data_IF_742383970320
#
_entry.id   IF_742383970320
#
_cell.length_a   1.000
_cell.length_b   1.000
_cell.length_c   1.000
_cell.angle_alpha   90.00
_cell.angle_beta   90.00
_cell.angle_gamma   90.00
#
_symmetry.space_group_name_H-M   'P 1'
#
loop_
_entity.id
_entity.type
_entity.pdbx_description
1 polymer ?
#
# COMPACT_ATOMS: atom_id res chain seq x y z
N UNK A 1 9.19 -9.98 -12.48
CA UNK A 1 9.60 -8.50 -11.79
C UNK A 1 10.93 -8.75 -11.42
N UNK A 2 11.53 -10.14 -10.55
CA UNK A 2 12.89 -9.72 -10.47
C UNK A 2 13.78 -9.72 -11.48
N UNK A 3 13.40 -10.68 -12.69
CA UNK A 3 14.46 -11.04 -13.78
C UNK A 3 14.60 -9.44 -14.64
N UNK A 4 13.45 -8.73 -14.88
CA UNK A 4 13.44 -7.40 -15.17
C UNK A 4 14.25 -6.41 -14.75
N UNK A 5 14.45 -6.29 -13.08
CA UNK A 5 15.43 -5.44 -12.47
C UNK A 5 17.11 -6.00 -11.71
N UNK A 6 17.02 -7.45 -12.39
CA UNK A 6 18.33 -8.42 -11.55
C UNK A 6 18.39 -9.34 -13.15
N UNK A 7 17.41 -9.85 -13.43
CA UNK A 7 18.10 -10.98 -14.75
C UNK A 7 18.31 -10.34 -15.99
N UNK A 8 18.94 -11.50 -16.99
CA UNK A 8 19.29 -10.96 -18.27
C UNK A 8 18.94 -10.27 -19.28
N UNK A 9 17.64 -10.12 -18.98
CA UNK A 9 16.80 -8.93 -19.28
C UNK A 9 16.32 -7.79 -19.12
N UNK A 10 17.23 -7.81 -18.35
CA UNK A 10 16.98 -6.45 -17.42
C UNK A 10 16.43 -4.69 -18.58
N UNK A 11 15.29 -4.57 -17.99
CA UNK A 11 14.27 -3.47 -18.53
C UNK A 11 13.96 -2.24 -17.88
N UNK A 12 14.62 -1.40 -17.46
CA UNK A 12 13.52 -0.01 -16.26
C UNK A 12 12.63 0.48 -17.16
N UNK A 13 12.59 0.70 -18.71
CA UNK A 13 11.23 0.88 -19.27
C UNK A 13 10.14 0.05 -19.35
N UNK A 14 10.36 -1.36 -18.98
CA UNK A 14 9.30 -2.08 -18.69
C UNK A 14 9.06 -2.41 -17.28
N UNK A 15 9.86 -2.21 -16.60
CA UNK A 15 9.42 -2.42 -15.43
C UNK A 15 8.75 -0.99 -14.74
N UNK A 16 8.76 0.08 -15.21
CA UNK A 16 7.89 1.28 -15.21
C UNK A 16 6.51 1.14 -15.67
N UNK A 17 6.71 0.70 -16.94
CA UNK A 17 5.45 0.28 -17.60
C UNK A 17 4.42 -0.86 -17.19
N UNK A 18 5.47 -2.34 -16.18
CA UNK A 18 4.74 -2.95 -15.38
C UNK A 18 3.95 -2.09 -14.25
N UNK A 19 4.98 -1.05 -13.60
CA UNK A 19 4.60 -0.74 -12.28
C UNK A 19 3.32 0.24 -12.61
N UNK A 20 3.32 1.15 -13.60
CA UNK A 20 1.94 1.64 -14.21
C UNK A 20 0.38 0.93 -13.89
N UNK A 21 1.01 -0.17 -14.76
CA UNK A 21 -0.24 -1.02 -15.08
C UNK A 21 -0.51 -1.75 -13.31
N UNK A 22 0.42 -1.79 -12.81
CA UNK A 22 -0.05 -2.59 -11.51
C UNK A 22 -0.54 -1.44 -10.53
N UNK A 23 -0.08 -0.13 -10.49
CA UNK A 23 -1.02 0.64 -9.79
C UNK A 23 -2.76 0.97 -10.47
N UNK A 24 -2.87 0.60 -11.81
CA UNK A 24 -3.99 1.09 -12.59
C UNK A 24 -4.87 -0.48 -12.23
N UNK A 25 -4.65 -1.43 -11.75
CA UNK A 25 -5.32 -2.95 -12.00
C UNK A 25 -5.55 -2.40 -9.95
N UNK A 26 -4.25 -2.43 -9.28
CA UNK A 26 -4.34 -2.21 -8.20
C UNK A 26 -5.93 -1.01 -7.63
N UNK A 27 -5.59 -0.37 -8.26
CA UNK A 27 -7.12 0.84 -7.74
C UNK A 27 -8.53 0.35 -8.40
N UNK A 28 -8.72 0.09 -9.31
CA UNK A 28 -9.83 -0.18 -10.14
C UNK A 28 -9.99 -1.98 -8.77
N UNK A 29 -9.09 -2.48 -8.86
CA UNK A 29 -9.66 -3.84 -7.83
C UNK A 29 -9.92 -3.31 -6.11
N UNK A 30 -9.45 -2.09 -5.56
CA UNK A 30 -9.01 -1.76 -4.71
C UNK A 30 -10.82 -0.86 -4.74
N UNK A 31 -11.00 -0.30 -5.75
CA UNK A 31 -12.87 0.40 -5.59
C UNK A 31 -13.44 -0.68 -5.64
N UNK A 32 -13.14 -1.87 -6.28
CA UNK A 32 -14.85 -3.05 -6.52
C UNK A 32 -14.36 -3.63 -5.21
N UNK A 33 -13.36 -4.33 -4.58
CA UNK A 33 -13.66 -4.56 -2.83
C UNK A 33 -14.19 -3.67 -2.39
N UNK A 34 -13.66 -2.27 -1.88
CA UNK A 34 -13.87 -1.54 -1.17
C UNK A 34 -15.71 -1.20 -1.17
N UNK A 35 -16.18 -1.36 -2.50
CA UNK A 35 -17.71 -1.03 -3.07
C UNK A 35 -18.20 -2.52 -2.21
N UNK A 36 -17.81 -3.34 -2.49
CA UNK A 36 -18.94 -5.13 -2.30
C UNK A 36 -18.38 -4.79 -0.63
N UNK A 37 -17.43 -4.64 0.12
CA UNK A 37 -17.13 -4.54 1.67
C UNK A 37 -17.79 -3.12 1.99
N UNK A 38 -18.05 -2.69 1.61
CA UNK A 38 -19.49 -1.49 1.88
C UNK A 38 -21.03 -2.36 1.63
N UNK A 39 -20.99 -2.72 0.25
CA UNK A 39 -22.41 -3.37 0.41
C UNK A 39 -22.81 -4.45 0.48
N UNK A 40 -22.09 -5.12 1.34
CA UNK A 40 -22.36 -6.32 2.08
C UNK A 40 -23.03 -6.41 3.12
N UNK A 41 -21.84 -5.56 4.15
CA UNK A 41 -22.88 -5.23 5.55
C UNK A 41 -23.68 -4.23 5.46
N UNK A 42 -23.79 -3.21 4.66
CA UNK A 42 -24.79 -2.14 4.45
C UNK A 42 -26.49 -2.93 4.63
N UNK A 43 -26.28 -4.33 3.13
CA UNK A 43 -27.71 -4.84 2.71
C UNK A 43 -28.21 -6.20 3.50
N UNK A 44 -27.01 -6.67 3.81
CA UNK A 44 -27.21 -7.93 4.79
C UNK A 44 -26.40 -7.63 5.90
N UNK A 45 -26.60 -6.95 6.89
CA UNK A 45 -25.60 -6.91 8.52
C UNK A 45 -25.99 -8.27 9.29
N UNK A 46 -26.95 -9.08 8.92
CA UNK A 46 -27.94 -10.21 9.39
C UNK A 46 -26.91 -10.82 9.32
N UNK A 47 -26.29 -11.28 8.45
CA UNK A 47 -25.57 -12.45 7.85
C UNK A 47 -24.09 -12.42 8.86
N UNK A 48 -23.96 -11.11 9.58
CA UNK A 48 -22.56 -11.56 10.52
C UNK A 48 -22.96 -11.40 12.07
N UNK A 49 -24.03 -10.58 12.40
CA UNK A 49 -24.34 -10.61 13.75
C UNK A 49 -26.22 -10.47 13.48
N UNK A 50 -26.80 -10.87 14.27
CA UNK A 50 -28.13 -10.05 14.85
C UNK A 50 -28.26 -9.05 16.18
N UNK A 51 -26.95 -8.78 16.37
CA UNK A 51 -27.04 -7.97 17.73
C UNK A 51 -27.59 -6.24 16.86
N UNK A 52 -28.54 -5.63 17.12
CA UNK A 52 -28.24 -4.09 16.71
C UNK A 52 -27.52 -3.00 17.37
N UNK A 53 -27.10 -3.06 18.08
CA UNK A 53 -25.80 -2.43 18.61
C UNK A 53 -24.29 -2.57 17.77
N UNK A 54 -24.28 -3.55 18.02
CA UNK A 54 -22.95 -3.74 16.74
C UNK A 54 -23.50 -4.06 15.29
N UNK A 55 -24.48 -3.82 14.62
CA UNK A 55 -24.72 -3.38 13.34
C UNK A 55 -24.68 -1.95 13.27
N UNK A 56 -25.01 -1.03 14.16
CA UNK A 56 -25.03 0.12 14.56
C UNK A 56 -24.11 0.84 14.08
N UNK A 57 -22.87 0.34 15.11
CA UNK A 57 -21.52 0.18 15.00
C UNK A 57 -20.40 0.39 14.11
N UNK A 58 -20.61 -0.79 13.29
CA UNK A 58 -20.37 -1.09 11.75
C UNK A 58 -21.19 -0.17 10.69
N UNK A 59 -22.04 0.24 10.84
CA UNK A 59 -22.74 1.41 9.88
C UNK A 59 -21.68 2.60 9.69
N UNK A 60 -21.51 2.75 11.24
CA UNK A 60 -20.65 4.33 11.45
C UNK A 60 -18.86 4.00 11.04
N UNK A 61 -18.92 2.70 11.03
CA UNK A 61 -17.10 2.67 10.70
C UNK A 61 -17.05 2.44 8.96
N UNK A 62 -18.24 2.25 8.42
CA UNK A 62 -17.99 1.73 6.82
C UNK A 62 -17.61 2.57 5.83
N UNK A 63 -17.64 3.46 6.44
CA UNK A 63 -16.74 4.60 5.20
C UNK A 63 -15.18 4.88 5.35
N UNK A 64 -14.79 4.28 6.66
CA UNK A 64 -13.87 4.09 6.99
C UNK A 64 -13.15 2.76 6.19
N UNK A 65 -14.01 1.75 6.61
CA UNK A 65 -13.46 0.14 6.14
C UNK A 65 -13.19 0.40 4.70
N UNK A 66 -14.08 1.61 4.15
CA UNK A 66 -13.76 1.59 2.31
C UNK A 66 -12.66 2.31 2.17
N UNK A 67 -12.20 3.25 2.51
CA UNK A 67 -10.94 3.79 2.27
C UNK A 67 -9.49 2.79 3.12
N UNK A 68 -10.00 2.02 3.96
CA UNK A 68 -8.83 1.28 4.43
C UNK A 68 -8.70 -0.19 3.12
N UNK A 69 -10.02 -0.77 2.82
CA UNK A 69 -10.13 -1.67 1.46
C UNK A 69 -9.24 -1.08 0.52
N UNK A 70 -9.56 -0.03 -0.55
CA UNK A 70 -9.09 0.74 -1.68
C UNK A 70 -8.06 0.37 -1.56
N UNK A 71 -7.75 1.22 -0.68
CA UNK A 71 -5.78 1.40 -0.83
C UNK A 71 -5.38 -0.17 -0.89
N UNK A 72 -5.47 -0.97 -0.21
CA UNK A 72 -4.95 -2.04 0.39
C UNK A 72 -4.50 -2.79 -1.18
N UNK A 73 -4.87 -2.95 -1.92
CA UNK A 73 -4.71 -3.92 -3.43
C UNK A 73 -3.29 -3.17 -3.55
N UNK A 74 -3.49 -1.76 -3.93
CA UNK A 74 -1.87 -1.00 -4.09
C UNK A 74 -1.25 -0.85 -3.37
N UNK A 75 -1.36 -0.91 -2.19
CA UNK A 75 -0.14 -0.99 -0.70
C UNK A 75 0.34 -2.72 -1.45
N UNK A 76 -0.34 -3.45 -1.61
CA UNK A 76 0.60 -4.77 -1.28
C UNK A 76 1.35 -5.02 -3.18
N UNK A 77 0.57 -4.35 -4.08
CA UNK A 77 1.48 -4.45 -5.14
C UNK A 77 3.00 -3.87 -5.28
N UNK A 78 2.84 -2.35 -4.34
CA UNK A 78 3.58 -1.80 -4.17
C UNK A 78 5.03 -2.38 -3.35
N UNK A 79 4.40 -3.04 -2.13
CA UNK A 79 5.54 -4.25 -1.13
C UNK A 79 6.06 -5.11 -2.07
N UNK A 80 4.89 -5.09 -2.32
CA UNK A 80 5.94 -7.01 -3.74
C UNK A 80 6.28 -6.56 -4.27
N UNK A 81 6.10 -5.19 -5.18
CA UNK A 81 7.49 -4.78 -5.99
C UNK A 81 8.73 -4.50 -5.18
N UNK A 82 9.21 -4.29 -4.26
CA UNK A 82 10.19 -3.74 -3.30
C UNK A 82 10.77 -4.99 -2.71
N UNK A 83 9.76 -5.85 -2.48
CA UNK A 83 10.56 -7.47 -2.08
C UNK A 83 10.83 -7.53 -3.40
N UNK A 84 10.60 -7.95 -4.52
CA UNK A 84 10.74 -8.09 -5.58
C UNK A 84 12.46 -7.73 -6.04
N UNK A 85 12.56 -6.32 -5.42
CA UNK A 85 13.95 -5.30 -5.81
C UNK A 85 14.55 -5.62 -4.52
N UNK A 86 14.13 -6.57 -4.05
CA UNK A 86 15.63 -7.03 -2.46
C UNK A 86 15.72 -5.89 -1.65
N UNK A 87 14.72 -5.12 -1.22
CA UNK A 87 15.21 -3.60 -0.54
C UNK A 87 14.69 -4.70 0.87
N UNK A 88 14.84 -5.36 1.50
CA UNK A 88 14.22 -6.17 2.36
C UNK A 88 14.40 -5.08 3.74
N UNK A 89 15.34 -4.75 4.00
CA UNK A 89 15.73 -3.50 5.03
C UNK A 89 14.73 -2.52 5.18
N UNK A 90 14.51 -1.35 3.87
CA UNK A 90 13.89 -0.56 4.41
C UNK A 90 12.42 -1.08 4.13
N UNK A 91 11.96 -2.48 3.64
CA UNK A 91 10.36 -2.55 4.15
C UNK A 91 10.30 -2.65 6.10
N UNK A 92 11.83 -3.62 6.31
CA UNK A 92 11.54 -4.07 7.81
C UNK A 92 11.47 -2.82 8.76
N UNK A 93 12.36 -1.76 8.20
CA UNK A 93 11.84 -0.36 9.29
C UNK A 93 10.64 0.31 8.89
N UNK A 94 10.31 0.44 7.29
CA UNK A 94 9.27 0.87 7.54
C UNK A 94 8.00 0.42 7.93
N UNK A 95 7.72 -1.06 7.91
CA UNK A 95 6.78 -1.75 8.68
C UNK A 95 7.14 -1.78 10.22
N UNK A 96 8.01 -1.65 10.75
CA UNK A 96 8.78 -1.53 12.10
C UNK A 96 8.15 -0.39 12.58
N UNK A 97 8.73 0.89 12.27
CA UNK A 97 8.02 2.35 12.29
C UNK A 97 6.31 2.44 11.98
N UNK A 98 5.91 1.93 11.07
CA UNK A 98 4.86 2.32 11.00
C UNK A 98 3.73 1.76 12.07
N UNK A 99 4.28 0.09 12.86
CA UNK A 99 3.78 -0.80 13.55
C UNK A 99 3.91 0.39 14.88
N UNK A 100 4.68 0.85 15.70
CA UNK A 100 5.10 1.46 16.56
C UNK A 100 4.66 2.87 16.66
N UNK A 101 4.47 3.13 15.62
CA UNK A 101 3.94 4.78 15.29
C UNK A 101 2.71 4.20 15.32
N UNK A 102 1.99 3.33 14.92
CA UNK A 102 0.36 2.79 14.47
C UNK A 102 -0.05 2.53 16.51
N UNK A 103 0.91 1.84 16.76
CA UNK A 103 0.70 1.10 18.02
C UNK A 103 0.51 2.51 19.00
N UNK A 104 1.07 3.43 19.35
CA UNK A 104 1.14 4.38 19.60
C UNK A 104 0.11 5.74 19.84
N UNK A 105 -0.32 5.52 18.26
CA UNK A 105 -1.67 6.31 18.55
C UNK A 105 -2.58 5.49 18.57
N UNK A 106 -3.18 4.63 18.49
CA UNK A 106 -4.09 3.68 18.87
C UNK A 106 -4.32 3.73 20.78
N UNK A 107 -3.19 3.61 20.69
CA UNK A 107 -2.77 3.82 22.13
C UNK A 107 -3.50 5.17 23.28
N UNK A 108 -2.68 6.29 22.41
CA UNK A 108 -3.80 7.69 22.61
C UNK A 108 -5.11 7.12 22.11
N UNK A 109 -5.44 7.28 21.22
CA UNK A 109 -6.78 7.19 20.66
C UNK A 109 -7.85 6.23 21.59
N UNK A 110 -7.45 5.02 22.44
CA UNK A 110 -7.68 4.45 23.50
C UNK A 110 -8.55 4.80 24.37
N UNK A 111 -6.78 5.65 24.96
CA UNK A 111 -6.72 6.43 26.52
C UNK A 111 -8.05 8.06 26.21
N UNK A 112 -8.09 8.42 25.39
CA UNK A 112 -9.19 9.47 24.97
C UNK A 112 -10.60 9.33 24.87
N UNK A 113 -10.87 7.80 24.78
CA UNK A 113 -12.09 7.58 24.66
C UNK A 113 -12.87 7.73 22.99
N UNK A 114 -12.28 7.87 22.21
CA UNK A 114 -12.81 8.10 20.77
C UNK A 114 -13.09 6.35 20.19
N UNK A 115 -13.18 5.85 20.75
CA UNK A 115 -14.20 4.52 20.72
C UNK A 115 -13.94 3.60 18.79
N UNK A 116 -14.62 2.98 18.58
CA UNK A 116 -14.03 2.12 17.60
C UNK A 116 -13.73 3.07 16.41
N UNK A 117 -14.39 4.22 16.40
CA UNK A 117 -14.14 5.26 14.59
C UNK A 117 -12.99 5.67 14.97
N UNK A 118 -12.73 6.25 16.24
CA UNK A 118 -10.89 6.44 16.20
C UNK A 118 -9.96 5.65 16.25
N UNK A 119 -10.36 4.18 16.41
CA UNK A 119 -9.28 2.78 16.00
C UNK A 119 -9.50 2.59 14.46
N UNK A 120 -10.63 2.95 14.13
CA UNK A 120 -10.83 2.66 12.61
C UNK A 120 -9.79 3.88 11.73
N UNK A 121 -9.77 5.31 11.91
CA UNK A 121 -9.13 6.23 11.59
C UNK A 121 -7.37 6.29 11.31
N UNK A 122 -7.23 5.94 12.86
CA UNK A 122 -5.88 5.15 12.72
C UNK A 122 -5.57 4.10 12.00
N UNK A 123 -6.21 3.71 11.45
CA UNK A 123 -6.43 1.96 10.66
C UNK A 123 -5.48 2.49 9.38
N UNK A 124 -6.94 3.35 8.84
CA UNK A 124 -6.48 4.05 7.81
C UNK A 124 -5.57 5.03 7.57
N UNK A 125 -5.41 6.02 8.49
CA UNK A 125 -4.17 6.39 8.44
C UNK A 125 -2.91 5.84 8.20
N UNK A 126 -2.52 4.65 9.05
CA UNK A 126 -1.44 3.56 8.86
C UNK A 126 -1.57 3.17 7.34
N UNK A 127 -2.55 2.56 6.63
CA UNK A 127 -2.64 1.78 5.45
C UNK A 127 -2.47 3.05 4.47
N UNK A 128 -2.63 4.44 4.45
CA UNK A 128 -2.50 5.31 3.68
C UNK A 128 -0.75 5.55 3.65
N UNK A 129 -0.49 6.01 4.83
CA UNK A 129 1.07 6.37 5.40
C UNK A 129 2.18 5.31 4.47
N UNK A 130 1.74 3.92 4.59
CA UNK A 130 2.26 2.21 3.55
C UNK A 130 2.35 2.75 2.62
N UNK A 131 1.17 3.07 1.78
CA UNK A 131 1.21 3.42 0.57
C UNK A 131 2.00 4.22 0.45
N UNK A 132 1.72 5.55 0.68
CA UNK A 132 2.97 7.04 0.16
C UNK A 132 4.28 6.61 0.54
N UNK A 133 5.02 5.34 1.94
CA UNK A 133 6.26 5.54 1.66
C UNK A 133 6.18 4.65 0.81
N UNK A 134 5.98 3.47 0.36
CA UNK A 134 6.26 2.67 -0.47
C UNK A 134 6.18 3.38 -1.94
N UNK A 135 5.16 4.47 -2.39
CA UNK A 135 5.47 4.90 -3.91
C UNK A 135 6.47 5.92 -3.44
N UNK A 136 6.91 6.92 -2.43
CA UNK A 136 7.72 7.88 -2.26
C UNK A 136 9.09 6.63 -2.59
N UNK A 137 9.29 5.66 -1.95
CA UNK A 137 10.47 4.73 -2.10
C UNK A 137 10.55 4.47 -3.78
N UNK A 138 9.71 4.36 -4.29
CA UNK A 138 9.65 3.43 -6.01
C UNK A 138 9.82 4.71 -6.84
N UNK A 139 9.27 6.04 -6.16
CA UNK A 139 9.34 7.09 -7.39
C UNK A 139 10.53 7.85 -6.90
N UNK A 140 11.46 7.26 -6.07
CA UNK A 140 12.59 8.15 -5.55
C UNK A 140 13.46 7.87 -6.80
N UNK A 141 14.02 9.41 -6.86
CA UNK A 141 15.97 9.38 -8.04
C UNK A 141 16.87 8.52 -7.74
N UNK A 142 17.39 8.23 -6.14
CA UNK A 142 17.90 6.91 -5.91
C UNK A 142 16.87 5.34 -5.71
N UNK A 143 15.44 5.65 -6.07
CA UNK A 143 14.86 4.37 -6.23
C UNK A 143 15.45 3.51 -7.11
N UNK A 144 15.33 2.28 -7.41
CA UNK A 144 15.86 1.04 -8.14
C UNK A 144 15.34 1.32 -9.86
N UNK A 145 14.66 2.48 -10.08
CA UNK A 145 14.33 2.27 -11.38
C UNK A 145 15.44 4.00 -12.10
N UNK A 146 15.80 4.55 -11.32
CA UNK A 146 16.47 5.75 -11.47
C UNK A 146 17.84 5.64 -11.77
N UNK A 147 18.76 4.69 -11.09
CA UNK A 147 19.75 4.80 -10.94
C UNK A 147 20.86 4.00 -11.76
N UNK A 148 20.53 3.34 -13.00
CA UNK A 148 21.23 2.68 -13.81
C UNK A 148 20.98 3.59 -15.12
N UNK A 149 20.58 4.49 -15.18
CA UNK A 149 20.34 5.34 -16.74
C UNK A 149 21.82 6.11 -16.35
N UNK A 150 22.32 6.31 -15.33
CA UNK A 150 23.95 6.80 -15.42
C UNK A 150 24.96 5.73 -16.24
N UNK A 151 24.79 4.49 -15.59
CA UNK A 151 25.74 3.60 -15.83
C UNK A 151 25.74 3.23 -17.33
N UNK A 152 24.96 3.26 -18.26
CA UNK A 152 24.45 2.78 -19.64
C UNK A 152 24.87 4.43 -20.37
N UNK A 153 24.32 5.39 -20.20
CA UNK A 153 25.43 6.50 -20.51
C UNK A 153 26.89 6.87 -20.28
N UNK A 154 27.45 5.76 -19.25
CA UNK A 154 28.77 5.80 -19.43
C UNK A 154 29.37 5.04 -20.18
N UNK A 155 28.46 3.79 -20.13
CA UNK A 155 29.45 2.47 -21.07
C UNK A 155 29.32 2.60 -22.39
N UNK A 156 28.35 3.56 -22.87
CA UNK A 156 28.43 4.10 -24.09
C UNK A 156 29.46 5.18 -24.39
N UNK A 157 29.80 5.84 -23.97
CA UNK A 157 30.62 7.28 -23.95
C UNK A 157 31.96 6.15 -24.20
N UNK A 158 32.38 5.50 -23.24
CA UNK A 158 33.58 4.10 -22.91
C UNK A 158 33.80 3.50 -23.99
N UNK A 159 32.77 2.89 -24.92
CA UNK A 159 32.73 2.08 -26.29
C UNK A 159 33.00 3.14 -27.70
N UNK A 160 32.66 4.29 -27.35
CA UNK A 160 32.75 5.47 -28.61
C UNK A 160 34.24 6.36 -28.45
N UNK A 161 35.08 6.00 -27.47
CA UNK A 161 36.67 6.59 -27.37
C UNK A 161 37.75 5.57 -27.88
#
# INVERSE_FOLDING_TARGET
>A
MPELLYGADQSIKKAQTLLKSLAIIGAILGVIIGTVGILVPWLLPNIFTSDLNVIQEMHRVLVLFFFALAITPCTHSLEGTLLAGRDLKFISLSMSGCFSLGALLLLLVSTRGYGLPGCWSALVGFQWARFFLALRRLLSPEGLLHSTDGNEYKLEKLKAA
#
